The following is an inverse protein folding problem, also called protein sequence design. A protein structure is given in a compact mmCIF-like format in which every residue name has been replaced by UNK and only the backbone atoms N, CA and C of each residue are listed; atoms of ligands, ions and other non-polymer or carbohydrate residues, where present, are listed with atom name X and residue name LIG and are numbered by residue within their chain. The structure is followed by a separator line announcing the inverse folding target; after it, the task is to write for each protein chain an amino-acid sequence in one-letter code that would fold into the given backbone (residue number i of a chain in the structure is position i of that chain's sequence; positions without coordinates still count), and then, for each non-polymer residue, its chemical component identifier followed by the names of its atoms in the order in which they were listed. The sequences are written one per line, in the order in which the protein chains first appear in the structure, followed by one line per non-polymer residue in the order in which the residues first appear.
data_IF_819496032997
#
_entry.id   IF_819496032997
#
_cell.length_a   1.000
_cell.length_b   1.000
_cell.length_c   1.000
_cell.angle_alpha   90.00
_cell.angle_beta   90.00
_cell.angle_gamma   90.00
#
_symmetry.space_group_name_H-M   'P 1'
#
loop_
_entity.id
_entity.type
_entity.pdbx_description
1 polymer ?
#
# COMPACT_ATOMS: atom_id res chain seq x y z
N UNK A 1 20.60 0.21 0.81
CA UNK A 1 18.94 -0.37 1.30
C UNK A 1 18.26 0.57 1.41
N UNK A 2 16.79 0.20 0.48
CA UNK A 2 15.73 1.45 -0.29
C UNK A 2 14.55 1.14 0.83
N UNK A 3 14.86 2.20 2.03
CA UNK A 3 13.42 2.26 3.06
C UNK A 3 13.12 3.78 2.35
N UNK A 4 11.68 3.38 1.94
CA UNK A 4 11.13 4.60 1.48
C UNK A 4 9.82 4.86 2.52
N UNK A 5 10.18 6.08 2.68
CA UNK A 5 8.63 6.58 4.01
C UNK A 5 8.19 7.76 3.60
N UNK A 6 6.93 7.90 2.84
CA UNK A 6 6.17 9.14 2.97
C UNK A 6 4.89 9.47 3.48
N UNK A 7 4.34 10.04 4.23
CA UNK A 7 2.86 10.65 4.60
C UNK A 7 2.11 11.13 3.13
N UNK A 8 0.71 10.51 3.00
CA UNK A 8 -0.07 10.14 2.33
C UNK A 8 -1.63 10.67 2.63
N UNK A 9 -1.88 11.34 2.33
CA UNK A 9 -3.42 11.99 2.89
C UNK A 9 -3.72 11.72 4.30
N UNK A 10 -2.96 11.99 5.38
CA UNK A 10 -2.51 11.21 6.58
C UNK A 10 -2.19 9.99 7.06
N UNK A 11 -2.14 9.35 6.11
CA UNK A 11 -1.42 7.52 6.14
C UNK A 11 -0.20 7.67 6.12
N UNK A 12 0.46 6.89 7.14
CA UNK A 12 1.99 6.71 6.49
C UNK A 12 2.56 5.79 6.25
N UNK A 13 2.92 6.11 4.58
CA UNK A 13 3.46 4.57 3.84
C UNK A 13 5.25 4.82 4.21
N UNK A 14 4.81 3.20 4.56
CA UNK A 14 6.79 2.52 5.09
C UNK A 14 6.79 1.51 4.40
N UNK A 15 8.00 1.24 3.35
CA UNK A 15 8.52 0.21 2.53
C UNK A 15 9.73 0.10 3.02
N UNK A 16 10.10 -1.19 3.60
CA UNK A 16 11.37 -1.55 4.22
C UNK A 16 11.75 -2.64 3.28
N UNK A 17 13.30 -2.44 2.97
CA UNK A 17 13.55 -3.55 1.98
C UNK A 17 12.82 -3.88 0.35
N UNK A 18 12.19 -3.00 0.20
CA UNK A 18 11.46 -3.38 -1.10
C UNK A 18 10.56 -4.28 -1.08
N UNK A 19 10.27 -4.86 0.16
CA UNK A 19 9.43 -5.94 0.15
C UNK A 19 8.12 -6.15 1.47
N UNK A 20 9.08 -5.23 2.16
CA UNK A 20 7.75 -5.12 3.73
C UNK A 20 7.19 -3.82 3.10
N UNK A 21 5.83 -3.80 2.86
CA UNK A 21 4.96 -2.40 2.72
C UNK A 21 4.22 -2.71 4.05
N UNK A 22 4.13 -1.02 4.92
CA UNK A 22 3.37 -1.09 5.76
C UNK A 22 2.47 0.54 5.72
N UNK A 23 1.25 0.61 6.45
CA UNK A 23 0.68 1.46 5.91
C UNK A 23 0.14 1.89 7.45
N UNK A 24 0.37 3.52 8.34
CA UNK A 24 -0.09 4.07 9.26
C UNK A 24 0.81 2.53 10.66
N UNK A 25 1.64 1.99 10.08
CA UNK A 25 1.96 0.50 11.08
C UNK A 25 1.45 -0.59 10.60
N UNK A 26 0.44 -0.91 10.06
CA UNK A 26 -0.09 -2.16 9.79
C UNK A 26 0.27 -2.39 8.52
N UNK A 27 1.19 -3.92 8.60
CA UNK A 27 1.82 -4.73 7.33
C UNK A 27 0.80 -4.94 6.59
N UNK A 28 0.81 -4.99 5.28
CA UNK A 28 0.14 -5.11 3.91
C UNK A 28 0.49 -6.04 2.94
N UNK A 29 -0.42 -7.43 3.64
CA UNK A 29 -0.06 -8.70 2.60
C UNK A 29 -0.49 -7.84 1.09
N UNK A 30 0.18 -7.79 0.24
CA UNK A 30 0.55 -7.87 -1.45
C UNK A 30 0.60 -8.88 -2.12
N UNK A 31 0.14 -9.19 -3.22
CA UNK A 31 0.86 -10.08 -4.52
C UNK A 31 0.70 -9.46 -5.44
N UNK A 32 2.64 -10.14 -5.04
CA UNK A 32 2.94 -9.72 -7.07
C UNK A 32 2.73 -10.50 -8.45
N UNK A 33 1.88 -10.29 -9.10
CA UNK A 33 1.19 -11.21 -10.30
C UNK A 33 2.42 -10.93 -11.43
N UNK A 34 3.31 -11.50 -11.55
CA UNK A 34 4.46 -11.72 -12.80
C UNK A 34 4.02 -12.08 -14.05
N UNK A 35 2.77 -12.74 -14.64
CA UNK A 35 2.02 -12.56 -15.22
C UNK A 35 1.43 -11.29 -16.20
N UNK A 36 1.18 -10.31 -15.47
CA UNK A 36 1.01 -9.61 -15.48
C UNK A 36 1.53 -7.88 -15.49
N UNK A 37 2.63 -8.24 -14.46
CA UNK A 37 3.76 -6.94 -14.09
C UNK A 37 2.87 -5.93 -12.90
N UNK A 38 2.20 -6.67 -12.36
CA UNK A 38 1.19 -6.21 -11.79
C UNK A 38 1.22 -6.21 -9.85
N UNK A 39 1.00 -5.43 -9.31
CA UNK A 39 0.44 -5.27 -7.56
C UNK A 39 -1.10 -5.76 -7.37
N UNK A 40 -1.34 -6.83 -6.60
CA UNK A 40 -3.02 -6.84 -6.19
C UNK A 40 -2.44 -6.89 -4.63
N UNK A 41 -3.66 -6.59 -3.83
CA UNK A 41 -3.82 -6.36 -2.06
C UNK A 41 -5.33 -7.20 -1.77
N UNK A 42 -4.79 -8.09 -0.76
CA UNK A 42 -6.21 -8.58 -0.18
C UNK A 42 -6.81 -7.37 0.25
N UNK A 43 -6.75 -5.84 0.27
CA UNK A 43 -7.60 -5.00 0.59
C UNK A 43 -8.16 -4.62 -0.08
N UNK A 44 -7.29 -5.16 -1.80
CA UNK A 44 -7.77 -4.24 -3.31
C UNK A 44 -8.03 -5.82 -3.86
N UNK A 45 -8.70 -6.62 -3.93
CA UNK A 45 -8.73 -7.54 -4.68
C UNK A 45 -9.22 -7.53 -6.30
N UNK A 46 -9.63 -6.52 -6.33
CA UNK A 46 -10.06 -6.49 -8.05
C UNK A 46 -9.53 -5.14 -9.08
N UNK A 47 -8.32 -4.90 -8.03
CA UNK A 47 -7.13 -3.74 -8.71
C UNK A 47 -6.16 -4.30 -8.48
N UNK A 48 -5.41 -3.68 -9.72
CA UNK A 48 -4.15 -4.17 -10.71
C UNK A 48 -3.17 -3.10 -10.14
N UNK A 49 -2.33 -2.93 -9.81
CA UNK A 49 -1.49 -1.52 -9.55
C UNK A 49 0.02 -1.97 -9.88
N UNK A 50 0.40 -1.03 -10.96
CA UNK A 50 1.72 -0.95 -11.71
C UNK A 50 3.10 -1.09 -10.39
N UNK A 51 2.89 -0.46 -9.86
CA UNK A 51 3.91 0.02 -8.66
C UNK A 51 3.45 -0.52 -6.78
N UNK A 52 4.24 -1.15 -6.43
CA UNK A 52 3.94 -1.09 -4.64
C UNK A 52 3.74 0.34 -4.04
N UNK A 53 3.95 1.71 -4.68
CA UNK A 53 3.59 3.04 -4.01
C UNK A 53 2.10 3.10 -4.46
N UNK A 54 1.81 2.88 -6.04
CA UNK A 54 0.47 3.20 -6.59
C UNK A 54 -0.69 2.11 -5.39
N UNK A 55 -0.13 0.98 -5.12
CA UNK A 55 -0.97 0.47 -4.60
C UNK A 55 -1.13 0.60 -3.30
N UNK A 56 0.31 1.06 -2.20
CA UNK A 56 0.25 1.74 -0.87
C UNK A 56 -0.65 3.13 -0.80
N UNK A 57 -0.77 3.90 -1.56
CA UNK A 57 -1.52 5.07 -2.19
C UNK A 57 -3.00 5.09 -2.14
N UNK A 58 -3.49 3.92 -3.29
CA UNK A 58 -4.58 3.55 -3.34
C UNK A 58 -5.61 2.63 -1.85
N UNK A 59 -4.52 2.07 -1.26
CA UNK A 59 -5.41 0.76 0.21
C UNK A 59 -5.17 2.16 1.18
N UNK A 60 -4.32 3.66 1.26
CA UNK A 60 -4.60 4.45 2.33
C UNK A 60 -5.53 5.57 2.12
N UNK A 61 -5.80 5.82 0.72
CA UNK A 61 -6.79 6.46 0.48
C UNK A 61 -8.20 5.69 0.39
N UNK A 62 -8.83 4.15 -0.13
CA UNK A 62 -9.56 3.89 -0.08
C UNK A 62 -10.56 3.50 1.48
N UNK A 63 -9.14 2.92 2.54
CA UNK A 63 -9.43 2.09 3.73
C UNK A 63 -9.38 3.05 4.77
N UNK A 64 -11.02 3.17 4.99
CA UNK A 64 -11.42 4.28 5.67
C UNK A 64 -10.59 3.94 7.60
N UNK A 65 -10.17 2.65 7.22
CA UNK A 65 -9.43 2.01 8.44
C UNK A 65 -8.33 2.71 8.71
N UNK A 66 -7.44 3.29 7.56
CA UNK A 66 -6.42 3.95 7.62
C UNK A 66 -6.62 5.68 7.95
N UNK A 67 -7.64 6.15 6.74
CA UNK A 67 -8.31 7.76 6.66
C UNK A 67 -8.43 8.12 8.18
N UNK A 68 -8.08 9.06 8.76
CA UNK A 68 -7.95 9.08 9.88
C UNK A 68 -9.20 10.58 9.79
N UNK A 69 -10.09 10.57 8.61
CA UNK A 69 -11.24 11.41 8.69
C UNK A 69 -12.35 10.86 9.81
N UNK A 70 -11.94 11.52 11.03
CA UNK A 70 -13.01 11.67 12.13
C UNK A 70 -14.26 12.13 11.13
N UNK A 71 -15.32 10.92 11.51
CA UNK A 71 -16.70 11.30 11.85
C UNK A 71 -17.22 13.26 11.82
#
# INVERSE_FOLDING_TARGET
MSNHKETFEGCTIEIKNNTHLTINGKEIDYQYDAAKDKFSSKYMPYTLYGSLLELARAIAKHSVEFSHVKE
#
